data_IF_599189959594
#
_entry.id   IF_599189959594
#
_cell.length_a   1.000
_cell.length_b   1.000
_cell.length_c   1.000
_cell.angle_alpha   90.00
_cell.angle_beta   90.00
_cell.angle_gamma   90.00
#
_symmetry.space_group_name_H-M   'P 1'
#
loop_
_entity.id
_entity.type
_entity.pdbx_description
1 polymer ?
#
# COMPACT_ATOMS: atom_id res chain seq x y z
N UNK A 1 0.93 37.34 -2.65
CA UNK A 1 -0.83 37.08 -2.30
C UNK A 1 -0.71 36.21 -1.59
N UNK A 2 -1.52 35.77 -0.17
CA UNK A 2 -1.30 34.43 0.36
C UNK A 2 -3.17 34.05 0.26
N UNK A 3 -3.39 32.57 0.01
CA UNK A 3 -4.79 32.16 0.05
C UNK A 3 -4.32 30.87 0.77
N UNK A 4 -5.24 30.60 1.54
CA UNK A 4 -5.57 29.75 2.81
C UNK A 4 -6.63 29.31 2.54
N UNK A 5 -6.88 27.63 2.48
CA UNK A 5 -8.60 27.29 2.81
C UNK A 5 -8.47 25.77 3.64
N UNK A 6 -9.13 25.44 4.65
CA UNK A 6 -9.16 24.34 5.30
C UNK A 6 -10.62 23.53 5.12
N UNK A 7 -10.49 22.65 5.19
CA UNK A 7 -11.69 21.56 5.24
C UNK A 7 -11.95 20.43 6.25
N UNK A 8 -12.69 20.99 6.64
CA UNK A 8 -12.99 18.91 7.63
C UNK A 8 -13.84 19.21 7.18
N UNK A 9 -13.88 17.23 7.12
CA UNK A 9 -15.29 16.89 7.00
C UNK A 9 -15.67 15.43 7.88
N UNK A 10 -16.78 14.60 8.05
CA UNK A 10 -17.16 13.76 8.73
C UNK A 10 -18.60 13.31 8.25
N UNK A 11 -18.34 11.84 7.73
CA UNK A 11 -19.65 11.30 7.01
C UNK A 11 -19.96 9.83 8.00
N UNK A 12 -21.06 9.98 8.07
CA UNK A 12 -21.66 8.32 8.32
C UNK A 12 -22.64 8.30 7.14
N UNK A 13 -22.38 6.59 6.80
CA UNK A 13 -22.82 7.06 5.44
C UNK A 13 -23.28 5.21 6.11
N UNK A 14 -25.60 5.00 6.01
CA UNK A 14 -26.08 3.90 6.37
C UNK A 14 -26.59 3.55 4.96
N UNK A 15 -27.73 2.41 5.20
CA UNK A 15 -28.20 1.86 4.12
C UNK A 15 -27.27 1.74 3.14
N UNK A 16 -26.12 1.19 3.52
CA UNK A 16 -24.78 0.14 2.41
C UNK A 16 -25.74 -1.04 1.64
N UNK A 17 -26.08 -1.41 0.83
CA UNK A 17 -26.07 -2.37 0.30
C UNK A 17 -24.94 -3.90 0.70
N UNK A 18 -25.85 -4.68 1.23
CA UNK A 18 -24.79 -5.75 1.57
C UNK A 18 -25.40 -7.04 1.69
N UNK A 19 -24.40 -8.40 1.18
CA UNK A 19 -25.39 -9.34 1.85
C UNK A 19 -25.24 -9.78 2.97
N UNK A 20 -26.59 -10.11 4.06
CA UNK A 20 -26.50 -11.22 4.99
C UNK A 20 -26.14 -12.15 5.15
N UNK A 21 -24.97 -12.15 5.48
CA UNK A 21 -23.60 -13.37 6.18
C UNK A 21 -24.25 -14.23 7.52
N UNK A 22 -24.79 -13.20 8.41
CA UNK A 22 -25.12 -13.82 9.52
C UNK A 22 -26.10 -15.49 9.46
N UNK A 23 -26.95 -15.55 8.33
CA UNK A 23 -27.50 -16.77 7.72
C UNK A 23 -26.20 -17.53 7.30
N UNK A 24 -26.91 -18.89 8.12
CA UNK A 24 -25.67 -20.18 7.51
C UNK A 24 -26.08 -20.39 6.19
N UNK A 25 -24.80 -21.16 5.25
CA UNK A 25 -24.74 -21.53 3.80
C UNK A 25 -25.88 -22.44 3.92
N UNK A 26 -26.29 -23.23 4.39
CA UNK A 26 -26.78 -24.66 4.89
C UNK A 26 -28.43 -24.64 4.51
N UNK A 27 -28.87 -23.17 4.20
CA UNK A 27 -30.16 -22.84 4.15
C UNK A 27 -30.47 -23.16 2.68
N UNK A 28 -28.91 -23.24 1.82
CA UNK A 28 -29.21 -23.77 0.36
C UNK A 28 -29.72 -22.54 -0.94
N UNK A 29 -29.78 -21.08 -0.29
CA UNK A 29 -29.62 -20.36 -1.31
C UNK A 29 -29.16 -18.87 -0.74
N UNK A 30 -28.37 -18.42 -1.55
CA UNK A 30 -27.59 -16.65 -1.64
C UNK A 30 -28.69 -15.58 -0.70
N UNK A 31 -28.14 -15.13 -0.03
CA UNK A 31 -29.02 -14.11 0.59
C UNK A 31 -28.83 -13.03 -0.41
N UNK A 32 -30.26 -12.57 -0.54
CA UNK A 32 -30.55 -11.28 -0.92
C UNK A 32 -29.50 -9.82 -0.76
N UNK A 33 -29.27 -9.22 -1.09
CA UNK A 33 -28.91 -7.90 -0.92
C UNK A 33 -29.92 -7.40 -0.14
N UNK A 34 -29.26 -6.31 1.50
CA UNK A 34 -30.23 -5.67 2.23
C UNK A 34 -29.78 -4.38 2.45
N UNK A 35 -30.05 -3.05 2.90
CA UNK A 35 -29.26 -2.02 2.92
C UNK A 35 -29.55 -1.65 4.82
N UNK A 36 -28.62 -1.72 4.81
CA UNK A 36 -27.56 -2.85 6.29
C UNK A 36 -26.84 -2.52 6.75
N UNK A 37 -25.49 -2.11 5.86
CA UNK A 37 -23.99 -1.92 6.09
C UNK A 37 -24.18 -0.29 6.12
N UNK A 38 -22.86 -0.42 7.12
CA UNK A 38 -23.11 1.13 7.54
C UNK A 38 -21.68 1.46 7.36
N UNK A 39 -20.49 2.65 7.66
CA UNK A 39 -19.68 2.99 7.36
C UNK A 39 -19.20 4.44 7.79
N UNK A 40 -18.10 4.97 8.80
CA UNK A 40 -18.17 6.25 9.00
C UNK A 40 -16.37 6.85 8.41
N UNK A 41 -16.39 8.14 7.71
CA UNK A 41 -14.94 8.80 7.30
C UNK A 41 -14.82 9.75 7.74
N UNK A 42 -13.84 10.30 8.02
CA UNK A 42 -13.60 11.52 8.48
C UNK A 42 -12.06 12.25 7.94
N UNK A 43 -12.03 13.67 8.09
CA UNK A 43 -10.43 13.81 7.22
C UNK A 43 -10.26 15.56 7.10
N UNK A 44 -9.70 15.73 6.77
CA UNK A 44 -9.23 17.50 6.37
C UNK A 44 -8.30 17.07 5.19
N UNK A 45 -8.42 18.84 4.68
CA UNK A 45 -7.79 19.16 3.59
C UNK A 45 -7.57 20.61 3.50
N UNK A 46 -6.37 21.02 3.32
CA UNK A 46 -5.24 21.81 3.72
C UNK A 46 -5.21 22.71 1.90
N UNK A 47 -4.87 23.63 2.26
CA UNK A 47 -4.42 24.14 0.21
C UNK A 47 -3.81 25.28 0.99
N UNK A 48 -2.79 25.84 0.85
CA UNK A 48 -2.12 26.78 0.80
C UNK A 48 -0.97 27.15 -0.56
N UNK A 49 -1.68 28.63 -0.56
CA UNK A 49 -0.99 29.15 -2.01
C UNK A 49 -0.72 30.47 -1.48
N UNK A 50 0.80 30.48 -2.44
CA UNK A 50 1.04 31.89 -2.30
C UNK A 50 2.20 32.07 -3.87
N UNK A 51 1.97 33.52 -4.00
CA UNK A 51 2.15 34.46 -5.14
C UNK A 51 2.24 35.73 -4.92
N UNK A 52 3.97 36.14 -5.51
CA UNK A 52 4.15 37.27 -5.36
C UNK A 52 5.11 37.56 -6.61
N UNK A 53 5.78 38.85 -6.47
CA UNK A 53 6.12 39.39 -7.54
C UNK A 53 7.42 40.42 -6.79
N UNK A 54 8.17 40.11 -7.43
CA UNK A 54 9.22 41.39 -6.85
C UNK A 54 9.94 41.73 -8.35
N UNK A 55 10.00 43.53 -7.77
CA UNK A 55 10.39 43.77 -8.85
C UNK A 55 9.44 44.15 -10.11
N UNK A 56 9.94 44.35 -11.18
CA UNK A 56 9.12 44.30 -12.42
C UNK A 56 9.52 43.17 -13.17
N UNK A 57 10.44 41.99 -13.28
CA UNK A 57 10.47 40.90 -13.92
C UNK A 57 10.32 39.61 -13.07
N UNK A 58 10.42 39.39 -11.90
CA UNK A 58 10.45 38.59 -11.07
C UNK A 58 8.89 38.18 -10.51
N UNK A 59 8.25 36.98 -11.19
CA UNK A 59 6.82 36.67 -10.47
C UNK A 59 7.12 35.40 -9.89
N UNK A 60 6.83 34.55 -8.72
CA UNK A 60 6.79 33.35 -8.19
C UNK A 60 5.71 32.88 -7.52
N UNK A 61 5.41 31.74 -7.43
CA UNK A 61 4.04 31.06 -6.59
C UNK A 61 4.65 29.88 -6.46
N UNK A 62 3.91 29.47 -4.85
CA UNK A 62 3.82 28.18 -4.37
C UNK A 62 2.59 27.75 -4.31
N UNK A 63 2.03 26.53 -3.98
CA UNK A 63 0.81 26.03 -3.78
C UNK A 63 0.96 24.64 -3.34
N UNK A 64 0.12 24.53 -1.65
CA UNK A 64 0.64 23.09 -1.16
C UNK A 64 -0.62 22.75 -0.81
N UNK A 65 -0.79 21.33 -0.97
CA UNK A 65 -2.19 20.91 -0.97
C UNK A 65 -1.52 19.81 0.10
N UNK A 66 -2.45 19.58 1.55
CA UNK A 66 -2.27 18.25 2.39
C UNK A 66 -3.82 17.84 2.49
N UNK A 67 -3.60 16.19 2.55
CA UNK A 67 -5.23 15.83 3.15
C UNK A 67 -4.31 14.66 3.69
N UNK A 68 -5.36 14.17 4.89
CA UNK A 68 -5.60 13.32 5.44
C UNK A 68 -7.25 12.69 5.45
N UNK A 69 -7.39 11.49 5.80
CA UNK A 69 -8.52 10.49 5.73
C UNK A 69 -8.50 9.18 6.07
N UNK A 70 -9.67 9.12 7.26
CA UNK A 70 -9.64 7.75 7.67
C UNK A 70 -11.29 7.26 7.64
N UNK A 71 -11.57 6.09 7.43
CA UNK A 71 -12.55 5.18 7.32
C UNK A 71 -12.54 3.99 8.45
N UNK A 72 -13.99 3.58 8.83
CA UNK A 72 -13.95 2.32 9.46
C UNK A 72 -15.45 1.93 9.53
N UNK A 73 -15.46 0.48 8.94
CA UNK A 73 -16.68 0.28 9.06
C UNK A 73 -17.14 -0.14 10.35
N UNK A 74 -18.48 0.32 10.34
CA UNK A 74 -19.44 -0.07 11.52
C UNK A 74 -20.28 -0.79 11.59
N UNK A 75 -20.65 -1.52 10.18
CA UNK A 75 -21.56 -2.60 10.31
C UNK A 75 -21.61 -3.25 8.83
N UNK A 76 -21.27 -4.57 8.89
CA UNK A 76 -21.86 -5.12 7.17
C UNK A 76 -22.05 -6.29 7.49
N UNK A 77 -23.17 -7.09 8.69
CA UNK A 77 -23.96 -8.26 8.62
C UNK A 77 -22.56 -9.45 8.10
N UNK A 78 -21.70 -9.40 8.50
CA UNK A 78 -20.79 -10.64 8.23
C UNK A 78 -21.00 -11.48 8.99
N UNK A 79 -20.44 -12.81 9.14
CA UNK A 79 -20.66 -14.27 9.64
C UNK A 79 -19.88 -14.10 11.15
N UNK A 80 -20.58 -14.52 11.95
CA UNK A 80 -19.95 -13.92 13.27
C UNK A 80 -18.65 -15.02 13.33
N UNK A 81 -17.66 -14.36 13.86
CA UNK A 81 -16.24 -14.54 14.18
C UNK A 81 -15.97 -14.76 15.50
N UNK A 82 -15.17 -16.10 15.72
CA UNK A 82 -14.60 -16.07 17.24
C UNK A 82 -14.18 -15.47 17.89
N UNK A 83 -13.21 -14.31 16.84
CA UNK A 83 -12.44 -13.07 17.72
C UNK A 83 -12.65 -11.88 17.25
N UNK A 84 -12.82 -11.03 17.31
CA UNK A 84 -13.11 -9.89 17.32
C UNK A 84 -12.20 -8.91 15.92
N UNK A 85 -11.00 -9.08 16.33
CA UNK A 85 -9.84 -9.26 15.10
C UNK A 85 -9.94 -9.85 14.05
N UNK A 86 -10.68 -10.66 13.66
CA UNK A 86 -11.28 -11.48 12.24
C UNK A 86 -12.67 -10.70 11.75
N UNK A 87 -13.17 -9.75 12.12
CA UNK A 87 -14.16 -9.00 12.30
C UNK A 87 -13.47 -7.82 10.63
N UNK A 88 -14.32 -7.46 9.86
CA UNK A 88 -14.32 -6.50 8.77
C UNK A 88 -14.94 -4.86 9.95
N UNK A 89 -15.89 -5.44 10.89
CA UNK A 89 -16.52 -4.14 11.88
C UNK A 89 -15.01 -4.02 12.64
N UNK A 90 -15.09 -2.52 12.78
CA UNK A 90 -14.20 -1.38 13.41
C UNK A 90 -12.86 -1.52 12.68
N UNK A 91 -12.62 -1.95 11.70
CA UNK A 91 -11.64 -2.05 10.33
C UNK A 91 -11.76 -1.10 9.15
N UNK A 92 -10.46 -0.68 8.90
CA UNK A 92 -10.97 0.00 7.66
C UNK A 92 -11.25 -0.55 6.55
N UNK A 93 -12.01 0.18 5.60
CA UNK A 93 -12.58 -0.55 4.20
C UNK A 93 -11.33 -0.63 3.54
N UNK A 94 -10.89 -2.46 3.08
CA UNK A 94 -10.42 -2.58 2.40
C UNK A 94 -8.92 -3.38 3.76
N UNK A 95 -8.97 -3.45 4.62
CA UNK A 95 -7.86 -3.69 5.58
C UNK A 95 -7.82 -5.35 5.48
N UNK A 96 -7.08 -6.19 5.00
CA UNK A 96 -6.78 -7.38 4.88
C UNK A 96 -6.66 -8.77 5.76
N UNK A 97 -7.95 -9.45 5.68
CA UNK A 97 -7.29 -10.64 6.95
C UNK A 97 -6.41 -11.74 6.21
N UNK A 98 -5.26 -11.51 7.26
CA UNK A 98 -3.88 -12.31 6.80
C UNK A 98 -3.44 -12.62 8.39
N UNK A 99 -2.58 -13.79 7.99
CA UNK A 99 -1.74 -14.52 9.27
C UNK A 99 -0.51 -12.84 9.29
N UNK A 100 0.06 -13.85 10.31
CA UNK A 100 1.16 -12.05 11.41
C UNK A 100 2.22 -13.69 11.09
N UNK A 101 3.24 -12.82 10.23
CA UNK A 101 4.40 -12.85 9.95
C UNK A 101 5.25 -12.78 11.24
N UNK A 102 5.83 -13.97 11.53
CA UNK A 102 7.05 -13.65 12.56
C UNK A 102 8.36 -13.84 12.31
N UNK A 103 9.16 -15.17 11.87
CA UNK A 103 10.13 -15.08 11.22
C UNK A 103 10.52 -16.37 10.00
N UNK A 104 11.47 -16.57 9.53
CA UNK A 104 12.22 -17.64 8.63
C UNK A 104 12.39 -18.99 9.70
N UNK A 105 11.83 -19.83 9.50
CA UNK A 105 12.20 -21.45 10.23
C UNK A 105 13.59 -21.27 10.04
N UNK A 106 14.69 -21.85 11.66
CA UNK A 106 15.77 -22.28 11.56
C UNK A 106 16.03 -23.27 12.11
N UNK A 107 14.72 -24.39 12.33
CA UNK A 107 15.23 -25.46 13.51
C UNK A 107 14.77 -25.01 14.92
N UNK A 108 15.58 -26.04 15.79
CA UNK A 108 14.81 -25.45 16.86
C UNK A 108 15.33 -25.31 17.70
N UNK A 109 16.30 -23.84 17.47
CA UNK A 109 16.08 -22.81 18.09
C UNK A 109 14.82 -21.97 18.07
N UNK A 110 13.91 -21.94 16.42
CA UNK A 110 13.29 -21.07 16.24
C UNK A 110 11.86 -21.71 17.33
N UNK A 111 12.17 -22.80 17.45
CA UNK A 111 10.64 -23.21 18.17
C UNK A 111 11.20 -22.38 19.57
N UNK A 112 12.83 -22.34 20.31
CA UNK A 112 12.84 -22.36 21.68
C UNK A 112 12.58 -20.74 21.83
N UNK A 113 13.02 -19.71 20.45
CA UNK A 113 12.80 -18.71 20.73
C UNK A 113 11.41 -18.04 20.94
N UNK A 114 10.37 -18.99 19.72
CA UNK A 114 8.54 -18.54 20.18
C UNK A 114 8.28 -18.81 21.29
N UNK A 115 9.01 -19.99 22.08
CA UNK A 115 8.05 -20.28 23.60
C UNK A 115 8.47 -19.04 24.42
N UNK A 116 10.08 -18.94 24.04
CA UNK A 116 10.48 -17.28 24.98
C UNK A 116 9.69 -15.85 25.07
N UNK A 117 9.57 -15.82 22.85
CA UNK A 117 8.94 -14.21 23.18
C UNK A 117 7.34 -14.59 23.60
N UNK A 118 6.77 -15.77 22.89
CA UNK A 118 5.38 -15.71 23.66
C UNK A 118 4.83 -16.47 24.45
N UNK A 119 5.36 -16.95 25.40
CA UNK A 119 5.38 -17.67 26.62
C UNK A 119 4.55 -19.07 26.43
N UNK A 120 4.21 -19.37 24.87
CA UNK A 120 4.02 -20.89 24.88
C UNK A 120 4.30 -21.76 23.90
N UNK A 121 4.26 -23.04 23.72
CA UNK A 121 4.64 -23.99 22.96
C UNK A 121 4.81 -23.51 21.63
N UNK A 122 5.71 -23.81 20.73
CA UNK A 122 5.25 -23.91 19.46
C UNK A 122 4.35 -24.17 18.74
N UNK A 123 3.65 -23.70 17.78
CA UNK A 123 1.99 -23.72 17.48
C UNK A 123 2.62 -25.05 16.47
N UNK A 124 1.61 -25.97 15.80
CA UNK A 124 1.71 -26.57 14.34
C UNK A 124 1.54 -24.83 13.63
N UNK A 125 2.12 -25.41 12.83
CA UNK A 125 2.25 -24.37 11.21
C UNK A 125 1.16 -24.70 10.58
N UNK A 126 0.97 -24.35 9.39
CA UNK A 126 0.28 -24.66 8.04
C UNK A 126 0.46 -26.16 7.62
N UNK A 127 2.04 -26.08 7.51
CA UNK A 127 2.13 -27.51 7.24
C UNK A 127 3.12 -28.24 8.28
N UNK A 128 3.43 -29.36 8.56
CA UNK A 128 3.60 -30.52 9.41
C UNK A 128 5.37 -30.11 9.51
N UNK A 129 5.96 -30.35 8.50
CA UNK A 129 7.40 -30.67 8.30
C UNK A 129 7.94 -29.11 7.65
N UNK A 130 8.11 -28.11 8.96
CA UNK A 130 9.29 -26.95 8.81
C UNK A 130 10.52 -27.10 8.14
N UNK A 131 10.70 -26.74 7.33
CA UNK A 131 12.31 -26.78 6.51
C UNK A 131 12.88 -25.35 6.74
N UNK A 132 14.18 -25.32 7.18
CA UNK A 132 15.03 -24.30 7.15
C UNK A 132 14.26 -23.10 6.20
N UNK A 133 14.56 -21.83 6.66
CA UNK A 133 13.75 -20.88 5.49
C UNK A 133 12.20 -20.70 5.15
N UNK A 134 11.22 -21.48 5.75
CA UNK A 134 9.73 -22.04 5.81
C UNK A 134 9.23 -20.60 6.41
N UNK A 135 9.10 -20.18 6.10
CA UNK A 135 7.58 -18.61 7.00
C UNK A 135 7.23 -19.69 8.45
N UNK A 136 7.29 -18.74 9.29
CA UNK A 136 6.76 -18.80 10.93
C UNK A 136 5.22 -17.71 11.04
N UNK A 137 4.42 -18.40 11.10
CA UNK A 137 3.29 -17.55 11.69
C UNK A 137 2.84 -18.01 13.38
N UNK A 138 2.26 -16.23 13.82
CA UNK A 138 1.73 -16.24 15.33
C UNK A 138 0.38 -16.46 15.64
N UNK A 139 0.56 -17.33 16.44
CA UNK A 139 -0.63 -18.29 16.90
C UNK A 139 -1.32 -17.45 17.79
N UNK A 140 -2.51 -16.59 17.37
CA UNK A 140 -3.09 -15.31 17.98
C UNK A 140 -4.29 -15.81 19.19
N UNK A 141 -4.62 -17.11 18.76
CA UNK A 141 -6.19 -17.09 20.00
C UNK A 141 -5.30 -18.25 20.54
N UNK A 142 -4.37 -18.47 20.78
CA UNK A 142 -3.33 -19.07 21.33
C UNK A 142 -3.92 -21.11 21.60
N UNK A 143 -4.38 -21.51 20.64
CA UNK A 143 -4.75 -22.92 20.31
C UNK A 143 -4.06 -24.13 20.00
N UNK A 144 -2.42 -23.46 19.93
CA UNK A 144 -1.17 -24.24 19.65
C UNK A 144 -1.39 -24.76 18.62
N UNK A 145 -2.11 -24.36 17.58
CA UNK A 145 -1.76 -24.43 15.96
C UNK A 145 -2.43 -23.28 15.07
N UNK A 146 -1.93 -22.57 13.98
CA UNK A 146 -2.01 -21.95 13.15
C UNK A 146 -3.41 -22.35 12.06
N UNK A 147 -4.10 -21.76 12.18
CA UNK A 147 -5.14 -22.13 11.26
C UNK A 147 -6.21 -20.68 10.97
N UNK A 148 -7.11 -20.60 10.71
CA UNK A 148 -8.03 -19.39 9.88
C UNK A 148 -8.51 -18.39 10.64
N UNK A 149 -8.84 -19.08 12.41
CA UNK A 149 -8.51 -18.08 13.60
C UNK A 149 -7.67 -17.25 14.00
N UNK A 150 -5.72 -17.39 13.30
CA UNK A 150 -5.14 -17.25 13.57
C UNK A 150 -5.22 -15.10 12.09
N UNK A 151 -5.96 -15.42 11.67
CA UNK A 151 -5.58 -14.32 10.31
C UNK A 151 -6.58 -13.38 11.22
N UNK A 152 -5.72 -12.09 11.13
CA UNK A 152 -5.86 -10.89 11.55
C UNK A 152 -6.33 -9.55 10.37
N UNK A 153 -7.18 -8.47 10.82
CA UNK A 153 -7.31 -7.34 10.31
C UNK A 153 -6.64 -6.07 10.69
N UNK A 154 -6.06 -6.61 12.33
CA UNK A 154 -5.55 -5.58 12.83
C UNK A 154 -4.18 -5.64 11.82
N UNK A 155 -3.81 -5.31 10.53
CA UNK A 155 -2.29 -4.89 9.78
C UNK A 155 -2.31 -3.59 9.82
N UNK A 156 -1.20 -3.32 8.62
CA UNK A 156 -0.72 -1.87 8.67
C UNK A 156 -1.96 -1.22 8.33
N UNK A 157 -1.44 -0.26 7.02
CA UNK A 157 -2.49 0.48 6.09
C UNK A 157 -3.11 -0.33 5.03
N UNK A 158 -4.15 -0.18 4.34
CA UNK A 158 -4.51 -0.23 3.26
C UNK A 158 -4.05 0.19 1.69
N UNK A 159 -4.31 -0.07 0.52
CA UNK A 159 -3.66 0.46 -1.01
C UNK A 159 -4.29 2.01 -0.88
N UNK A 160 -5.20 2.05 0.29
CA UNK A 160 -5.65 3.69 -0.03
C UNK A 160 -4.87 4.86 1.25
N UNK A 161 -3.88 6.05 0.56
CA UNK A 161 -3.36 6.38 1.54
C UNK A 161 -3.58 7.27 2.66
N UNK A 162 -3.61 7.51 3.26
CA UNK A 162 -4.20 8.08 4.57
C UNK A 162 -3.89 10.09 4.41
N UNK A 163 -2.79 9.73 3.87
CA UNK A 163 -1.98 11.14 4.22
C UNK A 163 -1.59 11.56 2.26
N UNK A 164 -2.09 12.42 1.57
CA UNK A 164 -1.97 13.19 0.80
C UNK A 164 -0.99 14.14 0.37
N UNK A 165 0.15 14.35 -0.28
CA UNK A 165 0.87 15.95 -0.28
C UNK A 165 0.36 16.22 -1.85
N UNK A 166 0.67 17.33 -2.42
CA UNK A 166 1.09 17.74 -3.42
C UNK A 166 1.47 19.54 -3.00
N UNK A 167 3.11 19.53 -3.65
CA UNK A 167 3.73 20.59 -3.92
C UNK A 167 4.09 21.30 -5.46
N UNK A 168 3.51 22.00 -5.62
CA UNK A 168 3.59 23.00 -6.99
C UNK A 168 4.26 24.45 -6.97
N UNK A 169 5.65 24.58 -7.12
CA UNK A 169 6.18 25.47 -7.10
C UNK A 169 6.74 26.06 -8.73
N UNK A 170 6.70 27.78 -8.65
CA UNK A 170 6.97 27.76 -9.82
C UNK A 170 7.89 29.71 -9.71
N UNK A 171 8.29 29.88 -10.74
CA UNK A 171 8.79 31.42 -11.06
C UNK A 171 8.69 31.76 -12.71
N UNK A 172 8.38 33.32 -13.04
CA UNK A 172 8.72 33.76 -14.23
C UNK A 172 9.81 34.57 -13.98
N UNK A 173 10.73 34.81 -14.77
CA UNK A 173 11.74 35.74 -14.82
C UNK A 173 11.96 36.20 -16.27
N UNK A 174 11.22 37.56 -16.30
CA UNK A 174 11.37 37.92 -17.86
C UNK A 174 10.51 36.86 -18.63
N UNK A 175 11.60 36.27 -19.77
CA UNK A 175 10.68 35.04 -20.16
C UNK A 175 11.06 33.69 -19.96
N UNK A 176 11.87 33.50 -19.60
CA UNK A 176 12.05 32.22 -18.40
C UNK A 176 11.01 31.93 -17.54
N UNK A 177 10.16 30.83 -17.76
CA UNK A 177 9.31 30.16 -16.88
C UNK A 177 9.78 29.11 -16.30
N UNK A 178 9.30 28.86 -15.10
CA UNK A 178 10.37 27.28 -14.32
C UNK A 178 8.89 27.00 -13.73
N UNK A 179 8.27 25.76 -13.82
CA UNK A 179 7.06 24.66 -12.96
C UNK A 179 8.58 23.50 -12.35
N UNK A 180 8.29 23.59 -11.17
CA UNK A 180 8.27 21.80 -10.95
C UNK A 180 6.97 21.12 -9.74
N UNK A 181 6.53 20.16 -9.69
CA UNK A 181 5.62 19.49 -9.09
C UNK A 181 6.34 18.13 -8.43
N UNK A 182 6.11 18.39 -6.67
CA UNK A 182 6.01 17.08 -6.51
C UNK A 182 4.94 16.62 -5.48
N UNK A 183 4.62 15.17 -5.70
CA UNK A 183 4.01 14.74 -4.94
C UNK A 183 4.09 13.70 -4.15
N UNK A 184 3.56 13.66 -3.18
CA UNK A 184 3.80 11.79 -2.17
C UNK A 184 2.44 11.83 -1.12
N UNK A 185 2.36 10.43 -0.60
CA UNK A 185 1.72 9.86 -0.12
C UNK A 185 2.18 8.91 1.03
N UNK A 186 1.60 8.50 2.31
CA UNK A 186 2.26 8.38 3.46
C UNK A 186 0.70 7.10 4.11
N UNK A 187 1.23 6.36 4.66
CA UNK A 187 0.21 5.20 5.75
C UNK A 187 -0.35 5.04 4.76
N UNK A 188 0.23 4.14 3.42
CA UNK A 188 -0.12 3.41 2.37
C UNK A 188 0.41 2.09 2.22
N UNK A 189 0.20 0.70 2.25
CA UNK A 189 0.77 0.08 2.00
C UNK A 189 0.37 -0.49 0.24
N UNK A 190 0.99 -1.91 -0.18
CA UNK A 190 1.04 -2.56 -1.49
C UNK A 190 0.71 -3.84 -1.06
N UNK A 191 -0.33 -5.04 -1.37
CA UNK A 191 -0.35 -6.05 -1.33
C UNK A 191 0.58 -6.97 -2.37
N UNK A 192 1.24 -8.06 -2.32
CA UNK A 192 1.97 -8.56 -3.33
C UNK A 192 1.35 -9.70 -3.64
N UNK A 193 1.41 -10.03 -4.87
CA UNK A 193 0.05 -10.67 -5.37
C UNK A 193 0.25 -12.33 -6.59
N UNK A 194 0.07 -13.06 -7.16
CA UNK A 194 0.50 -13.73 -8.22
C UNK A 194 1.90 -14.11 -8.00
N UNK A 195 2.28 -14.05 -9.31
CA UNK A 195 3.90 -14.57 -9.86
C UNK A 195 5.06 -13.15 -9.18
N UNK A 196 4.53 -12.43 -8.75
CA UNK A 196 5.23 -11.85 -7.54
C UNK A 196 5.79 -11.95 -6.37
N UNK A 197 4.70 -12.33 -6.04
CA UNK A 197 4.68 -13.04 -4.41
C UNK A 197 5.37 -14.88 -4.64
N UNK A 198 4.81 -15.78 -5.24
CA UNK A 198 5.17 -17.12 -5.42
C UNK A 198 6.13 -17.19 -6.64
N UNK A 199 7.19 -17.67 -6.08
CA UNK A 199 8.12 -18.27 -7.52
C UNK A 199 7.10 -19.51 -7.85
N UNK A 200 7.42 -19.60 -9.44
CA UNK A 200 6.88 -20.82 -10.55
C UNK A 200 5.10 -20.70 -10.21
N UNK A 201 5.20 -19.47 -9.75
CA UNK A 201 3.66 -19.49 -9.30
C UNK A 201 2.40 -20.18 -11.21
N UNK A 202 1.77 -20.50 -11.15
CA UNK A 202 0.57 -21.08 -11.94
C UNK A 202 -0.41 -21.04 -11.47
N UNK A 203 -1.49 -19.70 -12.05
CA UNK A 203 -2.68 -19.45 -12.35
C UNK A 203 -3.51 -20.98 -12.86
N UNK A 204 -3.07 -21.90 -13.60
CA UNK A 204 -3.97 -22.88 -13.91
C UNK A 204 -2.73 -24.08 -13.69
N UNK A 205 -3.71 -25.49 -13.95
CA UNK A 205 -3.18 -26.40 -13.72
C UNK A 205 -2.11 -26.87 -15.24
N UNK A 206 -2.24 -26.37 -15.84
CA UNK A 206 -1.62 -26.59 -17.64
C UNK A 206 -0.36 -25.73 -17.72
N UNK A 207 0.00 -24.64 -17.01
CA UNK A 207 1.04 -23.75 -17.32
C UNK A 207 2.28 -23.53 -15.75
N UNK A 208 3.13 -23.74 -15.54
CA UNK A 208 3.89 -23.48 -14.79
C UNK A 208 4.47 -22.01 -15.17
N UNK A 209 4.14 -21.26 -13.70
CA UNK A 209 5.42 -19.69 -14.22
C UNK A 209 6.46 -19.91 -13.87
N UNK A 210 7.39 -19.35 -14.17
CA UNK A 210 8.62 -19.24 -14.56
C UNK A 210 9.43 -18.46 -12.87
N UNK A 211 10.23 -18.33 -12.79
CA UNK A 211 10.99 -17.51 -11.29
C UNK A 211 11.77 -16.14 -12.21
N UNK A 212 11.65 -15.40 -11.44
CA UNK A 212 12.63 -13.75 -11.81
C UNK A 212 13.03 -14.04 -11.28
N UNK A 213 14.23 -13.34 -12.14
CA UNK A 213 15.45 -12.55 -11.40
C UNK A 213 15.55 -12.19 -9.97
N UNK A 214 14.59 -10.86 -9.67
CA UNK A 214 14.39 -10.75 -8.19
C UNK A 214 13.84 -12.13 -7.32
N UNK A 215 13.02 -12.65 -7.42
CA UNK A 215 13.54 -14.01 -6.63
C UNK A 215 14.43 -14.60 -6.37
N UNK A 216 15.40 -15.16 -7.41
CA UNK A 216 16.57 -15.29 -7.04
C UNK A 216 17.68 -14.82 -6.60
N UNK A 217 17.40 -13.68 -6.24
CA UNK A 217 18.40 -12.84 -5.46
C UNK A 217 17.76 -11.68 -4.10
N UNK A 218 16.78 -12.45 -3.93
CA UNK A 218 15.98 -11.81 -2.60
C UNK A 218 15.32 -13.00 -1.65
N UNK A 219 15.63 -14.67 -2.63
CA UNK A 219 14.95 -15.30 -1.60
C UNK A 219 15.86 -15.94 -0.41
N UNK A 220 15.34 -15.91 0.81
CA UNK A 220 15.97 -17.48 1.64
C UNK A 220 16.79 -18.11 0.99
N UNK A 221 18.20 -18.85 0.91
CA UNK A 221 18.68 -19.68 0.26
C UNK A 221 19.63 -20.43 0.95
N UNK A 222 19.59 -21.84 1.92
CA UNK A 222 20.95 -22.15 2.80
C UNK A 222 22.36 -21.67 1.62
N UNK A 223 23.03 -21.87 2.62
CA UNK A 223 24.37 -21.35 2.28
C UNK A 223 24.72 -19.93 1.54
N UNK A 224 23.30 -19.37 0.78
CA UNK A 224 23.80 -18.16 0.13
C UNK A 224 23.37 -16.93 1.13
N UNK A 225 21.83 -16.90 1.09
CA UNK A 225 21.40 -15.70 2.23
C UNK A 225 20.30 -16.36 2.86
N UNK A 226 20.83 -16.86 4.36
CA UNK A 226 20.17 -17.16 5.04
C UNK A 226 19.49 -15.95 6.03
N UNK A 227 19.14 -15.02 5.79
CA UNK A 227 18.93 -13.83 6.31
C UNK A 227 17.70 -14.12 6.77
N UNK A 228 17.22 -13.27 7.95
CA UNK A 228 16.04 -13.32 8.38
C UNK A 228 15.43 -11.79 7.97
N UNK A 229 16.05 -11.32 7.05
CA UNK A 229 15.44 -10.17 6.12
C UNK A 229 15.16 -10.24 4.64
N UNK A 230 15.59 -11.40 4.10
CA UNK A 230 15.17 -11.99 3.16
C UNK A 230 13.89 -11.71 2.81
N UNK A 231 13.67 -11.29 1.45
CA UNK A 231 12.62 -10.78 1.28
C UNK A 231 11.11 -11.81 0.62
N UNK A 232 11.80 -12.85 0.08
CA UNK A 232 10.98 -14.69 0.30
C UNK A 232 11.74 -15.55 1.05
N UNK A 233 10.86 -15.67 1.61
CA UNK A 233 10.93 -17.66 1.99
C UNK A 233 12.28 -18.23 0.89
N UNK A 234 12.26 -19.62 2.03
CA UNK A 234 13.03 -20.71 0.96
C UNK A 234 11.83 -21.05 -0.43
N UNK A 235 12.30 -20.99 -1.42
CA UNK A 235 11.67 -21.45 -2.63
C UNK A 235 11.10 -23.04 -2.44
N UNK A 236 10.09 -23.11 -2.48
CA UNK A 236 9.54 -24.68 -2.50
C UNK A 236 8.32 -24.91 -3.12
N UNK A 237 7.94 -26.03 -3.28
CA UNK A 237 6.84 -26.80 -3.98
C UNK A 237 5.96 -27.23 -3.20
N UNK A 238 6.78 -28.15 -2.26
CA UNK A 238 5.96 -28.89 -1.23
C UNK A 238 5.22 -27.84 0.04
N UNK A 239 6.00 -27.01 0.29
CA UNK A 239 5.53 -25.92 1.61
C UNK A 239 4.63 -24.85 0.67
N UNK A 240 4.50 -24.97 -0.28
CA UNK A 240 3.67 -23.97 -0.92
C UNK A 240 2.48 -22.55 0.10
N UNK A 241 2.03 -23.88 0.86
CA UNK A 241 0.58 -23.37 1.49
C UNK A 241 1.49 -22.26 2.86
N UNK A 242 2.57 -22.69 3.53
CA UNK A 242 2.84 -22.29 4.42
C UNK A 242 3.70 -21.00 3.93
N UNK A 243 4.33 -21.56 3.02
CA UNK A 243 5.45 -19.86 2.36
C UNK A 243 4.50 -18.96 1.39
N UNK A 244 4.03 -19.10 1.21
CA UNK A 244 2.79 -18.10 -0.14
C UNK A 244 1.43 -17.94 0.65
N UNK A 245 1.46 -18.05 2.11
CA UNK A 245 0.04 -17.62 2.19
C UNK A 245 -0.37 -16.22 2.67
N UNK A 246 -1.70 -15.99 2.68
CA UNK A 246 -1.88 -14.33 2.89
C UNK A 246 -1.48 -13.83 4.51
N UNK A 247 -0.50 -13.29 4.37
CA UNK A 247 0.61 -12.63 5.70
C UNK A 247 1.08 -11.52 5.28
N UNK A 248 1.46 -10.54 6.29
CA UNK A 248 1.66 -9.08 6.53
C UNK A 248 3.44 -9.07 5.68
N UNK A 249 3.93 -10.43 5.86
CA UNK A 249 5.14 -10.38 4.97
C UNK A 249 5.20 -10.04 3.30
N UNK A 250 3.75 -10.13 2.96
CA UNK A 250 3.63 -9.47 1.78
C UNK A 250 3.00 -8.19 1.17
N UNK A 251 2.33 -7.49 2.76
CA UNK A 251 2.15 -6.53 2.86
C UNK A 251 3.48 -5.60 2.84
N UNK A 252 3.72 -4.70 2.04
CA UNK A 252 4.98 -3.78 1.86
C UNK A 252 4.58 -2.29 1.89
N UNK A 253 5.54 -1.14 2.55
CA UNK A 253 5.30 0.18 2.57
C UNK A 253 5.73 0.50 1.63
N UNK A 254 4.29 1.67 0.47
CA UNK A 254 3.80 1.92 -0.25
C UNK A 254 4.15 3.69 -0.56
N UNK A 255 4.77 3.96 0.80
CA UNK A 255 4.83 5.05 1.12
C UNK A 255 6.21 6.25 -0.14
N UNK A 256 5.23 7.35 -0.75
CA UNK A 256 6.79 7.82 -1.45
C UNK A 256 6.38 9.31 -1.15
N UNK A 257 7.51 10.15 -2.04
CA UNK A 257 7.57 11.08 -2.32
C UNK A 257 8.83 11.14 -3.31
N UNK A 258 7.74 12.28 -4.84
CA UNK A 258 8.38 11.90 -5.99
C UNK A 258 7.86 13.19 -6.49
N UNK A 259 8.90 13.78 -7.58
CA UNK A 259 9.63 14.90 -8.19
C UNK A 259 8.77 14.30 -10.11
N UNK A 260 7.09 14.94 -9.56
CA UNK A 260 6.18 14.37 -10.88
C UNK A 260 6.55 15.06 -12.00
N UNK A 261 6.71 16.13 -11.96
CA UNK A 261 7.05 17.08 -13.21
C UNK A 261 7.94 18.30 -12.99
N UNK A 262 9.08 18.41 -14.29
CA UNK A 262 9.56 19.52 -14.10
C UNK A 262 9.72 20.18 -15.01
N UNK A 263 9.21 21.70 -15.52
CA UNK A 263 9.25 22.22 -16.76
C UNK A 263 9.98 23.47 -16.80
N UNK A 264 11.16 24.17 -17.63
CA UNK A 264 11.19 25.01 -17.75
C UNK A 264 11.06 25.35 -19.44
N UNK A 265 10.30 26.48 -19.86
CA UNK A 265 10.04 27.24 -20.82
C UNK A 265 10.54 28.53 -21.15
N UNK A 266 11.06 29.18 -22.20
CA UNK A 266 11.67 30.26 -22.93
C UNK A 266 11.00 30.64 -23.96
N UNK A 267 9.81 32.14 -23.68
CA UNK A 267 9.55 32.50 -24.67
C UNK A 267 10.67 33.77 -25.77
N UNK A 268 10.76 33.22 -27.02
CA UNK A 268 11.67 34.07 -28.16
C UNK A 268 10.77 35.22 -28.25
N UNK A 269 11.38 36.45 -28.16
CA UNK A 269 10.92 37.51 -28.80
C UNK A 269 11.73 38.18 -30.23
N UNK A 270 11.53 37.58 -31.30
CA UNK A 270 12.59 38.32 -32.57
C UNK A 270 12.04 38.91 -33.31
N UNK A 271 12.10 39.69 -33.59
CA UNK A 271 11.35 40.89 -34.87
C UNK A 271 11.21 40.03 -36.17
N UNK A 272 12.05 38.82 -36.02
CA UNK A 272 12.19 38.15 -37.68
C UNK A 272 10.58 37.18 -37.32
N UNK A 273 10.54 36.48 -36.25
CA UNK A 273 9.41 36.01 -36.33
C UNK A 273 8.05 37.00 -36.76
N UNK A 274 7.65 38.35 -36.14
CA UNK A 274 6.72 38.78 -36.95
C UNK A 274 6.74 38.73 -38.28
N UNK A 275 8.00 39.07 -38.77
CA UNK A 275 8.02 38.98 -40.42
C UNK A 275 7.42 37.70 -41.16
N UNK A 276 7.16 36.66 -40.87
CA UNK A 276 7.54 35.00 -41.14
C UNK A 276 5.54 34.80 -40.29
N UNK A 277 4.92 35.52 -39.75
CA UNK A 277 3.87 35.52 -39.72
C UNK A 277 3.57 35.05 -37.91
N UNK A 278 4.64 34.63 -37.02
CA UNK A 278 4.93 34.16 -36.39
C UNK A 278 4.30 35.11 -34.99
N UNK A 279 3.80 34.96 -34.08
CA UNK A 279 3.62 35.95 -33.13
C UNK A 279 4.00 35.58 -31.78
N UNK A 280 4.03 34.45 -31.41
CA UNK A 280 5.08 33.63 -30.37
C UNK A 280 6.11 32.78 -30.91
N UNK A 281 6.74 32.48 -30.22
CA UNK A 281 7.91 30.94 -29.94
C UNK A 281 8.51 30.74 -28.74
N UNK A 282 7.82 29.70 -28.53
CA UNK A 282 8.14 29.25 -27.29
C UNK A 282 9.20 27.64 -26.90
N UNK A 283 10.04 27.66 -26.89
CA UNK A 283 10.79 26.04 -26.40
C UNK A 283 10.58 26.03 -25.06
N UNK A 284 10.32 24.88 -24.82
CA UNK A 284 10.26 24.17 -23.66
C UNK A 284 11.06 23.06 -23.47
N UNK A 285 11.31 22.37 -22.19
CA UNK A 285 12.20 21.43 -21.97
C UNK A 285 11.13 20.62 -20.80
N UNK A 286 10.44 19.65 -20.64
CA UNK A 286 10.22 18.98 -19.51
C UNK A 286 10.23 17.59 -19.57
N UNK A 287 9.95 17.51 -17.96
CA UNK A 287 10.69 16.04 -17.30
C UNK A 287 9.94 15.32 -16.77
N UNK A 288 9.31 14.25 -16.74
CA UNK A 288 8.13 13.29 -16.06
C UNK A 288 8.90 12.48 -15.05
N UNK A 289 8.49 11.79 -13.68
CA UNK A 289 8.48 11.11 -12.73
C UNK A 289 10.25 10.99 -12.39
N UNK A 290 10.63 12.12 -12.42
CA UNK A 290 12.03 12.46 -12.70
C UNK A 290 12.96 11.58 -11.43
N UNK A 291 12.61 11.70 -10.41
CA UNK A 291 12.52 11.81 -9.04
C UNK A 291 11.94 11.03 -8.48
N UNK A 292 11.70 9.24 -7.37
CA UNK A 292 10.95 8.84 -6.69
C UNK A 292 11.62 8.66 -5.40
N UNK A 293 11.64 8.70 -3.94
CA UNK A 293 11.92 8.50 -2.70
C UNK A 293 10.95 7.36 -1.95
N UNK A 294 11.21 6.17 -1.86
CA UNK A 294 10.06 5.75 -1.60
C UNK A 294 10.93 4.10 -1.07
N UNK A 295 10.65 3.52 -0.13
CA UNK A 295 11.35 1.93 0.60
C UNK A 295 10.68 1.18 -0.33
N UNK A 296 9.53 1.03 -1.08
CA UNK A 296 9.21 0.13 -2.09
C UNK A 296 9.68 0.18 -3.26
N UNK A 297 10.83 -1.16 -3.41
CA UNK A 297 11.58 -1.20 -3.97
C UNK A 297 11.38 -2.62 -4.99
N UNK A 298 10.37 -2.57 -5.56
CA UNK A 298 10.13 -3.87 -6.59
C UNK A 298 10.10 -3.67 -7.87
#
# INVERSE_FOLDING_TARGET
RLKTTFDYYREHRTDILVRDATVPSTIGFTMPYTNAGETKSWGWELSVGYNDKIGKDFRFWGKLNLSYNQNEIIEMKEAPQKNDYMLAKGHRIGARSMYKFWKYYEGEQTKAEYEQTFGKPFPTQLVANLQPGDCVYVDLDKNGKIDENDMTRDNGYTDDPEYMAGLTLGFNYKRLTFNAQLTGAWNVTRYITDVFRQPFYCSSNTTQGGLLLYHVNNTWTPGVNESQDALYPRATWSNAVQNYAGSDLWEKDAKYLRLKTVSLSYDFINPVFKKIGMNKCEVSLSGYNLLTFTPYKW
#
